data_IF_131333286831
#
_entry.id   IF_131333286831
#
_cell.length_a   1.000
_cell.length_b   1.000
_cell.length_c   1.000
_cell.angle_alpha   90.00
_cell.angle_beta   90.00
_cell.angle_gamma   90.00
#
_symmetry.space_group_name_H-M   'P 1'
#
loop_
_entity.id
_entity.type
_entity.pdbx_description
1 polymer ?
#
# COMPACT_ATOMS: atom_id res chain seq x y z
N UNK A 1 -0.32 8.54 -36.04
CA UNK A 1 1.03 8.60 -36.97
C UNK A 1 1.96 7.59 -35.72
N UNK A 2 2.70 6.53 -36.17
CA UNK A 2 3.55 5.90 -35.24
C UNK A 2 5.09 6.82 -35.43
N UNK A 3 5.02 7.61 -34.86
CA UNK A 3 7.15 8.09 -34.82
C UNK A 3 7.88 7.24 -33.94
N UNK A 4 8.29 6.17 -34.49
CA UNK A 4 9.38 4.84 -34.22
C UNK A 4 10.73 5.91 -34.44
N UNK A 5 11.03 7.17 -33.70
CA UNK A 5 12.26 7.27 -33.20
C UNK A 5 12.58 5.74 -32.31
N UNK A 6 13.78 5.52 -33.29
CA UNK A 6 14.35 4.32 -33.21
C UNK A 6 15.35 4.94 -31.88
N UNK A 7 15.41 4.23 -30.51
CA UNK A 7 15.64 4.23 -29.47
C UNK A 7 16.72 3.48 -29.33
N UNK A 8 18.24 4.25 -29.02
CA UNK A 8 19.58 3.30 -29.27
C UNK A 8 19.30 2.48 -28.19
N UNK A 9 18.48 2.75 -26.83
CA UNK A 9 18.38 1.71 -25.79
C UNK A 9 17.51 0.66 -26.48
N UNK A 10 16.11 0.58 -26.88
CA UNK A 10 15.57 -0.50 -27.45
C UNK A 10 16.21 -1.45 -27.82
N UNK A 11 16.81 -0.69 -29.04
CA UNK A 11 17.40 -1.71 -30.27
C UNK A 11 18.63 -2.51 -29.25
N UNK A 12 19.06 -2.25 -28.11
CA UNK A 12 20.05 -3.19 -27.20
C UNK A 12 19.37 -4.44 -26.49
N UNK A 13 18.06 -3.68 -26.05
CA UNK A 13 17.16 -4.71 -25.25
C UNK A 13 16.90 -5.83 -26.55
N UNK A 14 16.42 -5.14 -27.10
CA UNK A 14 16.33 -6.38 -28.23
C UNK A 14 17.06 -7.24 -29.34
N UNK A 15 18.56 -6.93 -28.78
CA UNK A 15 19.54 -7.37 -29.76
C UNK A 15 20.48 -8.28 -28.75
N UNK A 16 20.37 -7.79 -27.31
CA UNK A 16 21.23 -8.81 -26.73
C UNK A 16 20.51 -9.04 -25.35
N UNK A 17 19.25 -8.57 -25.42
CA UNK A 17 18.23 -9.06 -24.14
C UNK A 17 17.77 -10.64 -24.64
N UNK A 18 17.04 -11.08 -23.38
CA UNK A 18 16.95 -12.34 -23.21
C UNK A 18 15.07 -11.97 -23.67
N UNK A 19 14.12 -12.05 -24.40
CA UNK A 19 13.01 -11.85 -24.35
C UNK A 19 11.85 -13.28 -23.66
N UNK A 20 10.89 -12.67 -22.90
CA UNK A 20 9.86 -13.19 -22.06
C UNK A 20 8.57 -13.09 -22.46
N UNK A 21 7.29 -14.05 -22.86
CA UNK A 21 6.27 -13.69 -22.50
C UNK A 21 5.83 -13.50 -21.36
N UNK A 22 4.78 -12.71 -20.75
CA UNK A 22 4.66 -12.79 -19.20
C UNK A 22 2.72 -12.89 -19.03
N UNK A 23 2.47 -13.56 -18.48
CA UNK A 23 0.85 -13.17 -18.07
C UNK A 23 0.59 -13.29 -16.34
N UNK A 24 -0.69 -13.12 -16.40
CA UNK A 24 -1.19 -13.03 -14.72
C UNK A 24 -0.56 -14.53 -13.97
N UNK A 25 -0.69 -15.72 -14.80
CA UNK A 25 -0.19 -16.97 -14.58
C UNK A 25 1.48 -17.33 -13.94
N UNK A 26 2.02 -16.23 -14.35
CA UNK A 26 3.32 -15.83 -14.63
C UNK A 26 3.79 -14.94 -13.84
N UNK A 27 3.57 -14.66 -12.15
CA UNK A 27 4.44 -13.46 -12.35
C UNK A 27 5.85 -13.26 -11.74
N UNK A 28 6.55 -12.77 -11.73
CA UNK A 28 7.78 -12.65 -10.88
C UNK A 28 8.19 -11.13 -10.20
N UNK A 29 8.90 -11.51 -9.25
CA UNK A 29 9.49 -10.72 -8.08
C UNK A 29 10.92 -9.87 -8.72
N UNK A 30 10.05 -8.45 -8.05
CA UNK A 30 11.73 -7.57 -8.80
C UNK A 30 12.72 -7.52 -7.67
N UNK A 31 12.89 -8.68 -7.31
CA UNK A 31 14.31 -8.89 -6.50
C UNK A 31 15.83 -9.18 -7.00
N UNK A 32 15.67 -9.17 -8.60
CA UNK A 32 17.31 -9.58 -8.77
C UNK A 32 17.83 -8.10 -9.23
N UNK A 33 18.89 -7.84 -8.47
CA UNK A 33 19.36 -6.28 -8.47
C UNK A 33 20.44 -6.00 -9.95
N UNK A 34 20.57 -7.29 -10.11
CA UNK A 34 21.59 -6.87 -11.28
C UNK A 34 20.54 -7.75 -12.45
N UNK A 35 19.04 -7.30 -12.87
CA UNK A 35 18.45 -7.30 -13.57
C UNK A 35 17.88 -5.87 -13.68
N UNK A 36 17.89 -5.51 -15.08
CA UNK A 36 16.72 -4.46 -15.60
C UNK A 36 15.55 -5.08 -16.92
N UNK A 37 14.55 -5.14 -16.84
CA UNK A 37 13.65 -5.43 -17.61
C UNK A 37 12.74 -4.07 -18.71
N UNK A 38 12.39 -4.25 -19.85
CA UNK A 38 12.04 -3.99 -20.59
C UNK A 38 10.50 -3.86 -21.37
N UNK A 39 9.63 -3.15 -21.17
CA UNK A 39 8.43 -3.76 -21.19
C UNK A 39 8.02 -3.35 -23.25
N UNK A 40 8.27 -4.20 -24.14
CA UNK A 40 8.21 -4.79 -25.13
C UNK A 40 7.07 -4.73 -25.83
N UNK A 41 5.90 -5.30 -25.20
CA UNK A 41 3.96 -4.75 -25.61
C UNK A 41 3.44 -4.98 -24.54
N UNK A 42 2.15 -4.63 -24.38
CA UNK A 42 1.27 -4.90 -23.40
C UNK A 42 1.26 -3.68 -22.27
N UNK A 43 1.24 -4.33 -20.99
CA UNK A 43 1.25 -3.64 -19.84
C UNK A 43 1.74 -4.55 -18.88
N UNK A 44 2.37 -4.21 -17.40
CA UNK A 44 2.94 -4.94 -16.27
C UNK A 44 2.26 -4.55 -15.36
N UNK A 45 1.67 -4.86 -14.84
CA UNK A 45 1.07 -4.36 -13.31
C UNK A 45 2.31 -4.52 -11.81
N UNK A 46 2.33 -3.91 -11.22
CA UNK A 46 2.90 -3.87 -10.43
C UNK A 46 2.57 -3.85 -8.88
N UNK A 47 2.45 -5.08 -7.84
CA UNK A 47 2.00 -4.82 -6.47
C UNK A 47 3.04 -4.88 -6.01
N UNK A 48 2.75 -4.33 -4.57
CA UNK A 48 3.16 -4.39 -3.51
C UNK A 48 3.40 -5.77 -2.79
N UNK A 49 3.73 -6.59 -2.52
CA UNK A 49 3.69 -7.86 -1.74
C UNK A 49 4.65 -8.20 -0.46
N UNK A 50 4.20 -8.69 0.73
CA UNK A 50 5.34 -8.95 1.19
C UNK A 50 5.91 -10.19 1.10
N UNK A 51 7.58 -10.87 1.25
CA UNK A 51 8.39 -11.44 0.71
C UNK A 51 8.62 -12.22 2.02
N UNK A 52 8.51 -13.48 1.91
CA UNK A 52 9.29 -14.43 2.72
C UNK A 52 10.41 -15.49 1.78
N UNK A 53 11.78 -15.50 2.08
CA UNK A 53 12.68 -16.67 1.51
C UNK A 53 12.43 -15.91 -0.15
N UNK A 54 12.39 -15.03 -0.80
CA UNK A 54 12.47 -14.77 -2.02
C UNK A 54 10.70 -15.32 -2.79
N UNK A 55 9.90 -15.55 -1.97
CA UNK A 55 8.45 -16.11 -2.52
C UNK A 55 7.33 -14.92 -1.76
N UNK A 56 6.23 -14.62 -2.54
CA UNK A 56 5.37 -13.18 -2.21
C UNK A 56 4.45 -14.35 -0.93
N UNK A 57 3.91 -13.54 -0.23
CA UNK A 57 3.22 -13.97 0.64
C UNK A 57 2.12 -12.84 1.14
N UNK A 58 0.88 -13.51 1.53
CA UNK A 58 -0.18 -12.43 1.66
C UNK A 58 -0.88 -11.61 0.84
N UNK A 59 -1.43 -10.58 0.57
CA UNK A 59 -2.22 -9.18 -0.16
C UNK A 59 -1.65 -9.05 -1.17
N UNK A 60 -1.81 -8.59 -2.19
CA UNK A 60 -1.08 -7.85 -2.88
C UNK A 60 -2.12 -6.55 -3.64
N UNK A 61 -1.04 -5.52 -3.06
CA UNK A 61 -1.45 -3.80 -3.37
C UNK A 61 -1.08 -3.72 -4.74
N UNK A 62 -1.88 -2.83 -5.12
CA UNK A 62 -1.60 -2.61 -6.90
C UNK A 62 -0.96 -1.05 -6.34
N UNK A 63 0.17 -1.20 -7.22
CA UNK A 63 1.54 -0.19 -6.83
C UNK A 63 1.15 1.13 -8.28
N UNK A 64 1.52 0.18 -9.47
CA UNK A 64 1.14 1.05 -10.51
C UNK A 64 1.40 0.52 -11.67
N UNK A 65 1.34 0.54 -12.92
CA UNK A 65 1.02 -0.10 -14.30
C UNK A 65 1.75 0.44 -15.10
N UNK A 66 3.04 -0.13 -15.20
CA UNK A 66 3.88 0.26 -16.66
C UNK A 66 3.56 -0.13 -17.74
N UNK A 67 3.48 0.68 -18.45
CA UNK A 67 3.53 0.67 -20.14
C UNK A 67 4.63 0.04 -20.90
N UNK A 68 4.04 -0.47 -22.46
CA UNK A 68 5.33 -0.87 -23.38
C UNK A 68 5.98 0.52 -23.76
N UNK A 69 7.07 0.32 -23.51
CA UNK A 69 8.09 1.73 -23.35
C UNK A 69 9.18 1.94 -21.96
N UNK A 70 8.40 1.26 -20.86
CA UNK A 70 9.04 1.34 -19.85
C UNK A 70 9.94 0.63 -19.33
N UNK A 71 10.73 0.92 -18.36
CA UNK A 71 11.52 -0.34 -17.73
C UNK A 71 11.05 -0.42 -15.97
N UNK A 72 11.62 -1.91 -15.81
CA UNK A 72 11.23 -2.16 -14.53
C UNK A 72 12.85 -2.41 -14.28
N UNK A 73 12.81 -1.70 -12.70
CA UNK A 73 14.56 -2.19 -12.05
C UNK A 73 14.36 -2.92 -10.97
N UNK A 74 15.36 -4.03 -10.47
CA UNK A 74 15.74 -4.98 -10.19
C UNK A 74 16.26 -4.39 -8.75
N UNK A 75 15.64 -5.12 -7.35
CA UNK A 75 16.03 -4.30 -6.15
C UNK A 75 16.53 -4.86 -5.10
N UNK A 76 17.64 -4.52 -5.10
CA UNK A 76 17.89 -5.20 -3.50
C UNK A 76 17.60 -5.36 -2.19
N UNK A 77 16.51 -6.51 -2.22
CA UNK A 77 15.78 -6.54 -1.00
C UNK A 77 16.56 -6.78 0.56
N UNK A 78 17.68 -7.32 0.56
CA UNK A 78 18.51 -7.92 1.27
C UNK A 78 19.01 -6.32 2.06
N UNK A 79 19.84 -5.35 0.96
CA UNK A 79 19.63 -4.10 1.47
C UNK A 79 18.54 -2.86 1.86
N UNK A 80 17.32 -3.42 1.40
CA UNK A 80 16.39 -2.59 2.56
C UNK A 80 15.68 -3.10 3.48
N UNK A 81 16.43 -4.17 4.47
CA UNK A 81 16.24 -4.89 5.24
C UNK A 81 14.48 -5.06 5.39
N UNK A 82 13.56 -4.98 4.46
CA UNK A 82 12.30 -5.43 4.40
C UNK A 82 11.60 -6.27 4.01
N UNK A 83 10.39 -6.90 4.66
CA UNK A 83 9.48 -7.99 4.45
C UNK A 83 8.78 -7.93 2.81
N UNK A 84 9.22 -6.58 2.62
CA UNK A 84 8.53 -5.97 1.11
C UNK A 84 8.82 -6.08 0.00
N UNK A 85 8.29 -6.55 -1.43
CA UNK A 85 8.89 -6.29 -2.18
C UNK A 85 7.88 -6.21 -3.28
N UNK A 86 8.39 -6.02 -4.62
CA UNK A 86 7.54 -5.72 -5.91
C UNK A 86 7.29 -7.21 -6.46
N UNK A 87 5.97 -6.99 -6.92
CA UNK A 87 5.77 -8.30 -7.85
C UNK A 87 5.01 -7.53 -9.26
N UNK A 88 5.97 -7.98 -10.24
CA UNK A 88 5.19 -7.40 -11.73
C UNK A 88 4.86 -8.84 -12.38
N UNK A 89 3.48 -8.02 -12.77
CA UNK A 89 2.28 -9.14 -13.28
C UNK A 89 2.27 -9.03 -14.87
N UNK A 90 2.27 -9.34 -15.30
CA UNK A 90 1.82 -8.92 -17.19
C UNK A 90 0.35 -9.34 -17.18
N UNK A 91 -0.38 -8.08 -18.09
CA UNK A 91 -1.62 -8.25 -18.85
C UNK A 91 -1.24 -9.34 -19.95
N UNK A 92 -2.21 -9.95 -20.89
CA UNK A 92 -2.75 -10.84 -21.92
C UNK A 92 -1.39 -10.65 -22.77
N UNK A 93 -0.62 -11.74 -23.09
CA UNK A 93 0.33 -10.83 -24.23
C UNK A 93 1.73 -9.52 -24.40
N UNK A 94 1.72 -9.87 -22.94
CA UNK A 94 2.66 -8.78 -22.52
C UNK A 94 4.35 -9.36 -22.49
N UNK A 95 5.26 -8.59 -23.51
CA UNK A 95 6.70 -8.77 -23.95
C UNK A 95 7.61 -8.25 -23.40
N UNK A 96 8.26 -9.13 -22.40
CA UNK A 96 9.35 -8.25 -22.41
C UNK A 96 10.79 -8.46 -22.26
N UNK A 97 11.43 -7.44 -22.09
CA UNK A 97 13.10 -8.11 -22.89
C UNK A 97 14.31 -7.76 -21.47
N UNK A 98 14.77 -8.85 -21.01
CA UNK A 98 15.81 -8.03 -19.76
C UNK A 98 16.84 -8.59 -20.50
N UNK A 99 18.26 -7.19 -19.76
CA UNK A 99 19.05 -7.24 -19.65
C UNK A 99 19.79 -7.06 -18.42
N UNK A 100 21.22 -7.00 -17.95
CA UNK A 100 22.15 -6.78 -17.14
C UNK A 100 21.58 -5.37 -16.44
N UNK A 101 21.83 -5.33 -14.91
CA UNK A 101 21.88 -3.99 -14.47
C UNK A 101 23.33 -3.07 -15.11
N UNK A 102 24.37 -3.67 -14.80
CA UNK A 102 25.81 -3.30 -15.92
C UNK A 102 25.87 -3.00 -16.78
N UNK A 103 24.89 -3.72 -17.75
CA UNK A 103 24.78 -3.14 -19.12
C UNK A 103 23.83 -2.05 -19.37
N UNK A 104 22.68 -2.25 -18.66
CA UNK A 104 21.89 -0.80 -18.66
C UNK A 104 22.73 0.39 -17.88
N UNK A 105 23.83 0.22 -17.02
CA UNK A 105 24.29 1.55 -16.79
C UNK A 105 25.43 1.70 -17.81
N UNK A 106 26.07 1.24 -18.09
CA UNK A 106 26.96 1.10 -19.34
C UNK A 106 26.50 2.48 -20.45
N UNK A 107 25.40 1.42 -21.06
CA UNK A 107 24.00 2.08 -22.09
C UNK A 107 24.32 3.70 -21.40
N UNK A 108 23.30 3.50 -20.28
CA UNK A 108 22.42 4.91 -19.95
C UNK A 108 23.54 6.32 -19.49
N UNK A 109 24.89 5.68 -18.62
CA UNK A 109 25.82 6.35 -18.50
C UNK A 109 26.37 7.43 -20.30
N UNK A 110 26.22 6.63 -21.28
CA UNK A 110 27.51 7.13 -22.34
C UNK A 110 26.18 8.40 -23.42
N UNK A 111 26.92 9.55 -23.16
CA UNK A 111 26.33 10.66 -23.79
C UNK A 111 25.31 11.15 -24.90
N UNK A 112 25.40 9.99 -25.45
CA UNK A 112 24.36 9.91 -26.52
C UNK A 112 23.07 9.29 -26.00
N UNK A 113 23.26 8.76 -24.71
CA UNK A 113 21.98 8.25 -24.49
C UNK A 113 21.00 9.07 -22.97
N UNK A 114 21.97 9.65 -22.62
CA UNK A 114 21.63 9.92 -21.09
C UNK A 114 20.13 10.81 -20.77
N UNK A 115 20.05 11.61 -22.00
CA UNK A 115 18.81 12.18 -21.50
C UNK A 115 17.85 11.27 -22.39
N UNK A 116 17.60 10.15 -22.84
CA UNK A 116 16.68 8.96 -22.78
C UNK A 116 16.82 7.85 -21.82
N UNK A 117 17.88 7.86 -21.43
CA UNK A 117 17.65 6.95 -20.09
C UNK A 117 17.26 7.75 -19.08
N UNK A 118 17.27 8.90 -18.94
CA UNK A 118 16.92 9.86 -17.75
C UNK A 118 15.65 9.72 -17.83
N UNK A 119 14.84 9.65 -18.68
CA UNK A 119 13.52 9.70 -19.46
C UNK A 119 12.80 8.35 -18.79
N UNK A 120 13.67 7.38 -19.01
CA UNK A 120 13.46 5.83 -18.58
C UNK A 120 13.11 5.66 -17.50
N UNK A 121 14.45 6.21 -16.40
CA UNK A 121 14.25 6.51 -14.99
C UNK A 121 13.37 7.23 -14.22
N UNK A 122 13.05 8.49 -14.95
CA UNK A 122 11.55 8.99 -14.57
C UNK A 122 10.85 8.36 -14.90
N UNK A 123 10.47 7.43 -15.45
CA UNK A 123 9.02 7.21 -15.39
C UNK A 123 8.74 6.25 -14.64
N UNK A 124 10.01 5.34 -13.82
CA UNK A 124 10.07 3.96 -13.34
C UNK A 124 9.66 5.23 -11.63
N UNK A 125 10.65 6.06 -11.00
CA UNK A 125 10.49 6.67 -10.08
C UNK A 125 8.77 7.70 -10.03
N UNK A 126 8.46 7.78 -11.11
CA UNK A 126 6.93 8.71 -11.20
C UNK A 126 6.29 7.61 -10.56
N UNK A 127 5.75 6.26 -11.40
CA UNK A 127 5.61 5.43 -10.76
C UNK A 127 4.77 4.71 -9.51
N UNK A 128 6.18 4.38 -9.16
CA UNK A 128 6.79 4.45 -7.65
C UNK A 128 6.33 5.08 -7.26
N UNK A 129 6.33 6.49 -6.84
CA UNK A 129 6.02 7.84 -6.25
C UNK A 129 4.15 7.77 -6.25
N UNK A 130 3.89 7.62 -7.63
CA UNK A 130 2.25 7.45 -7.42
C UNK A 130 2.18 6.53 -6.70
N UNK A 131 2.42 4.87 -6.91
CA UNK A 131 1.98 3.90 -5.69
C UNK A 131 1.99 4.36 -4.30
N UNK A 132 3.25 4.72 -3.93
CA UNK A 132 3.12 5.13 -2.62
C UNK A 132 2.30 6.12 -2.15
N UNK A 133 2.02 6.99 -2.29
CA UNK A 133 1.17 8.33 -2.24
C UNK A 133 -0.52 8.07 -2.82
N UNK A 134 -0.87 7.78 -3.88
CA UNK A 134 -2.05 7.83 -4.21
C UNK A 134 -3.00 7.45 -2.96
N UNK A 135 -3.06 7.29 -2.27
CA UNK A 135 -4.15 7.41 -0.97
C UNK A 135 -3.98 8.43 -0.41
N UNK A 136 -2.62 9.18 -0.57
CA UNK A 136 -2.16 10.34 0.55
C UNK A 136 -2.51 12.13 0.31
N UNK A 137 -3.64 12.33 1.13
CA UNK A 137 -4.23 13.78 0.19
C UNK A 137 -3.29 14.43 1.28
N UNK A 138 -2.69 15.57 0.66
CA UNK A 138 -1.97 16.55 1.58
C UNK A 138 -1.51 18.02 0.27
N UNK A 139 -1.40 18.84 1.02
CA UNK A 139 -1.00 20.11 0.43
C UNK A 139 0.19 20.07 0.43
N UNK A 140 0.56 21.46 -0.62
CA UNK A 140 1.89 21.67 -1.09
C UNK A 140 1.80 23.27 -0.66
N UNK A 141 3.22 23.66 -0.43
CA UNK A 141 3.52 24.84 0.01
C UNK A 141 4.55 25.57 -0.93
N UNK A 142 5.05 24.90 -1.91
CA UNK A 142 6.25 24.81 -2.58
C UNK A 142 6.47 24.28 -3.95
N UNK A 143 6.39 24.56 -4.83
CA UNK A 143 7.18 23.80 -6.29
C UNK A 143 8.33 24.20 -6.41
N UNK A 144 9.32 23.13 -6.55
CA UNK A 144 10.60 22.96 -7.15
C UNK A 144 10.92 23.13 -8.21
N UNK A 145 11.51 23.47 -9.20
CA UNK A 145 12.67 23.48 -10.05
C UNK A 145 13.83 23.08 -9.68
N UNK A 146 14.38 22.41 -10.82
CA UNK A 146 16.06 22.79 -10.95
C UNK A 146 16.96 24.50 -10.70
N UNK A 147 17.85 24.54 -9.09
CA UNK A 147 18.26 25.08 -8.67
C UNK A 147 19.27 25.20 -8.26
N UNK A 148 20.48 25.69 -8.41
CA UNK A 148 22.00 25.29 -7.70
C UNK A 148 21.60 25.30 -5.98
N UNK A 149 21.10 26.43 -5.63
CA UNK A 149 21.10 26.39 -4.18
C UNK A 149 19.78 26.80 -4.02
N UNK A 150 18.63 26.54 -2.87
CA UNK A 150 17.69 27.61 -2.30
C UNK A 150 17.68 27.32 -0.62
N UNK A 151 16.98 27.93 -0.13
CA UNK A 151 15.88 27.86 1.06
C UNK A 151 14.72 27.69 1.62
N UNK A 152 14.77 26.96 1.98
CA UNK A 152 13.01 26.87 2.51
C UNK A 152 13.37 26.92 4.56
N UNK A 153 12.28 27.50 4.61
CA UNK A 153 11.85 27.59 6.16
C UNK A 153 10.99 26.29 6.79
N UNK A 154 11.17 25.98 8.27
CA UNK A 154 10.59 24.87 8.29
C UNK A 154 9.03 24.98 8.25
N UNK A 155 9.37 23.49 8.37
CA UNK A 155 7.47 22.70 8.07
C UNK A 155 6.92 22.52 6.92
N UNK A 156 7.58 23.60 5.66
CA UNK A 156 7.12 23.62 4.23
C UNK A 156 6.85 22.20 3.38
N UNK A 157 6.16 22.01 2.97
CA UNK A 157 5.99 20.92 2.27
C UNK A 157 6.49 20.94 0.69
N UNK A 158 7.17 20.69 -0.04
CA UNK A 158 7.82 20.73 -1.25
C UNK A 158 7.79 19.60 -2.15
N UNK A 159 7.09 19.96 -3.08
CA UNK A 159 6.84 19.07 -4.47
C UNK A 159 7.85 19.29 -5.77
N UNK A 160 7.91 18.55 -6.70
CA UNK A 160 8.59 18.73 -8.02
C UNK A 160 7.04 19.31 -8.65
N UNK A 161 7.40 20.71 -9.25
CA UNK A 161 6.71 21.62 -10.07
C UNK A 161 6.37 20.67 -11.46
N UNK A 162 7.15 19.73 -12.68
CA UNK A 162 7.15 19.01 -13.22
C UNK A 162 8.27 17.79 -13.17
N UNK A 163 7.91 16.47 -13.65
CA UNK A 163 8.63 15.25 -13.50
C UNK A 163 9.57 14.67 -12.22
N UNK A 164 10.39 14.41 -12.37
CA UNK A 164 11.40 13.73 -11.77
C UNK A 164 12.51 15.45 -11.21
N UNK A 165 12.63 15.80 -10.10
CA UNK A 165 13.74 17.09 -9.63
C UNK A 165 14.73 16.06 -8.41
N UNK A 166 15.37 15.97 -8.78
CA UNK A 166 16.47 14.96 -7.26
C UNK A 166 17.27 16.07 -6.79
N UNK A 167 16.72 16.39 -5.07
CA UNK A 167 17.19 16.81 -4.21
C UNK A 167 18.44 16.53 -3.22
N UNK A 168 19.79 17.36 -2.96
CA UNK A 168 20.49 17.25 -2.12
C UNK A 168 20.61 18.30 -1.47
N UNK A 169 21.41 18.18 0.08
CA UNK A 169 21.01 19.03 1.05
C UNK A 169 22.55 19.33 1.71
N UNK A 170 22.41 20.76 1.62
CA UNK A 170 23.82 21.12 2.26
C UNK A 170 23.51 21.75 3.74
N UNK A 171 22.26 22.04 4.31
CA UNK A 171 22.08 22.11 5.93
C UNK A 171 20.37 21.58 5.92
N UNK A 172 20.25 21.30 7.41
CA UNK A 172 18.67 21.00 7.23
C UNK A 172 18.74 19.24 7.35
N UNK A 173 17.21 18.97 7.50
CA UNK A 173 16.77 17.45 7.61
C UNK A 173 15.36 17.57 7.05
N UNK A 174 14.68 16.73 6.23
CA UNK A 174 13.38 16.54 5.50
C UNK A 174 13.27 14.85 5.71
N UNK A 175 11.73 14.96 5.92
CA UNK A 175 10.65 14.08 5.79
C UNK A 175 10.28 13.52 4.94
N UNK A 176 10.47 12.16 3.90
CA UNK A 176 9.91 11.83 2.99
C UNK A 176 8.38 11.21 2.91
N UNK A 177 7.46 11.97 2.29
CA UNK A 177 6.34 12.18 2.67
C UNK A 177 5.30 12.39 3.96
N UNK A 178 6.49 13.31 5.23
CA UNK A 178 5.65 13.60 6.06
C UNK A 178 5.91 12.08 7.15
N UNK A 179 6.42 11.46 6.77
CA UNK A 179 6.91 10.30 7.91
C UNK A 179 7.93 11.13 8.71
N UNK A 180 7.44 10.89 10.24
CA UNK A 180 8.55 10.78 10.87
C UNK A 180 9.92 9.88 11.03
N UNK A 181 9.54 8.52 10.81
CA UNK A 181 10.20 7.65 10.76
C UNK A 181 11.57 7.35 9.60
N UNK A 182 10.98 8.18 9.05
CA UNK A 182 11.43 8.08 7.68
C UNK A 182 12.32 9.38 7.17
N UNK A 183 13.22 9.79 8.21
CA UNK A 183 14.16 11.04 8.06
C UNK A 183 15.48 10.61 7.00
N UNK A 184 15.60 11.49 6.11
CA UNK A 184 16.57 11.61 5.51
C UNK A 184 17.66 12.12 6.10
N UNK A 185 18.92 11.58 6.65
CA UNK A 185 20.04 11.71 6.84
C UNK A 185 20.96 11.79 5.94
N UNK A 186 22.43 12.66 6.17
CA UNK A 186 23.07 13.32 5.55
C UNK A 186 23.43 14.52 4.54
N UNK A 187 24.21 15.16 4.62
CA UNK A 187 24.44 16.09 4.09
C UNK A 187 24.62 15.81 1.98
N UNK A 188 24.30 14.48 1.99
CA UNK A 188 25.26 14.11 0.45
C UNK A 188 23.74 13.12 -0.29
N UNK A 189 22.64 12.89 0.50
CA UNK A 189 21.76 12.10 0.26
C UNK A 189 20.56 12.41 -1.21
N UNK A 190 21.38 11.82 -1.96
CA UNK A 190 19.97 12.01 -2.90
C UNK A 190 19.10 11.77 -3.16
N UNK A 191 17.67 12.32 -3.46
CA UNK A 191 16.17 12.22 -3.20
C UNK A 191 15.55 12.82 -3.64
N UNK A 192 14.85 11.84 -5.06
CA UNK A 192 13.60 12.07 -5.83
C UNK A 192 12.63 12.79 -5.27
N UNK A 193 11.95 13.94 -5.77
CA UNK A 193 10.57 14.08 -5.34
C UNK A 193 10.11 14.30 -6.57
N UNK A 194 8.86 14.23 -6.87
CA UNK A 194 7.91 13.96 -8.34
C UNK A 194 6.83 14.88 -7.87
N UNK A 195 5.54 15.04 -8.36
CA UNK A 195 4.63 15.71 -8.25
C UNK A 195 3.51 14.77 -7.40
N UNK A 196 3.88 13.88 -7.38
CA UNK A 196 3.01 12.64 -5.99
C UNK A 196 3.29 12.44 -4.67
N UNK A 197 4.94 12.49 -4.88
CA UNK A 197 5.42 12.64 -3.64
C UNK A 197 6.05 14.00 -2.63
N UNK A 198 6.10 13.83 -1.52
CA UNK A 198 6.86 15.35 -0.91
C UNK A 198 8.12 15.27 -0.22
N UNK A 199 8.86 15.91 0.50
CA UNK A 199 9.32 16.21 1.60
C UNK A 199 8.94 17.21 2.18
N UNK A 200 9.07 17.04 3.48
CA UNK A 200 8.82 17.82 4.33
C UNK A 200 10.05 18.46 5.55
N UNK A 201 10.11 20.01 5.15
CA UNK A 201 11.58 20.29 6.06
C UNK A 201 11.06 20.34 7.61
N UNK A 202 12.00 20.06 8.35
CA UNK A 202 12.44 20.15 9.83
C UNK A 202 13.90 20.97 9.65
N UNK A 203 13.01 22.08 10.71
CA UNK A 203 14.04 23.82 10.22
C UNK A 203 14.40 23.92 8.97
N UNK A 204 15.25 25.24 9.05
CA UNK A 204 15.83 26.04 7.98
C UNK A 204 16.30 25.11 7.50
N UNK A 205 15.83 24.76 5.66
CA UNK A 205 16.65 23.48 5.13
C UNK A 205 17.34 24.31 3.52
N UNK A 206 18.58 23.95 3.21
CA UNK A 206 19.49 24.51 2.61
C UNK A 206 19.55 23.37 1.48
N UNK A 207 18.54 23.16 0.16
CA UNK A 207 19.10 22.60 -0.99
C UNK A 207 19.31 22.54 -2.22
N UNK A 208 19.98 22.03 -3.09
CA UNK A 208 20.24 21.90 -4.59
C UNK A 208 19.02 21.41 -5.38
N UNK A 209 18.45 20.95 -6.08
CA UNK A 209 17.66 20.75 -6.73
C UNK A 209 17.91 20.56 -8.65
N UNK A 210 18.44 19.52 -9.16
CA UNK A 210 18.84 19.30 -10.24
C UNK A 210 17.98 17.61 -11.14
N UNK A 211 18.02 17.99 -12.32
CA UNK A 211 16.88 17.33 -13.28
C UNK A 211 17.65 15.69 -12.93
N UNK A 212 16.90 14.87 -13.17
CA UNK A 212 17.78 13.33 -13.76
C UNK A 212 19.09 13.07 -14.57
N UNK A 213 19.40 14.07 -15.57
CA UNK A 213 20.68 13.76 -16.21
C UNK A 213 21.52 14.29 -15.72
N UNK A 214 21.87 15.25 -14.95
CA UNK A 214 23.05 15.76 -14.13
C UNK A 214 23.34 14.34 -12.90
N UNK A 215 22.95 13.83 -12.12
CA UNK A 215 23.10 12.45 -11.74
C UNK A 215 23.37 11.64 -12.48
N UNK A 216 23.15 11.18 -13.46
CA UNK A 216 22.95 10.52 -14.39
C UNK A 216 24.67 10.01 -15.02
N UNK A 217 24.89 11.55 -14.93
CA UNK A 217 25.81 11.95 -15.96
C UNK A 217 27.42 11.68 -15.04
N UNK A 218 27.09 12.21 -13.61
CA UNK A 218 28.41 11.90 -12.37
C UNK A 218 27.98 10.75 -11.67
N UNK A 219 27.05 9.61 -12.47
CA UNK A 219 26.96 8.33 -11.93
C UNK A 219 26.35 8.76 -10.62
N UNK A 220 25.89 9.42 -9.87
CA UNK A 220 25.43 9.27 -8.34
C UNK A 220 24.35 8.98 -8.44
N UNK A 221 23.28 8.88 -9.64
CA UNK A 221 21.95 8.08 -9.50
C UNK A 221 21.73 7.02 -8.85
N UNK A 222 22.67 6.29 -9.22
CA UNK A 222 22.84 4.58 -8.87
C UNK A 222 22.34 4.80 -7.58
N UNK A 223 22.96 5.29 -6.41
CA UNK A 223 22.81 5.21 -5.23
C UNK A 223 21.71 5.93 -4.75
N UNK A 224 21.25 6.87 -5.23
CA UNK A 224 19.99 7.86 -4.80
C UNK A 224 18.98 6.76 -5.41
N UNK A 225 18.88 6.28 -6.61
CA UNK A 225 17.81 4.87 -6.57
C UNK A 225 17.88 3.65 -5.74
N UNK A 226 19.12 3.74 -4.88
CA UNK A 226 18.69 2.37 -3.79
C UNK A 226 18.60 2.88 -2.68
N UNK A 227 18.99 4.34 -2.65
CA UNK A 227 17.84 5.27 -1.49
C UNK A 227 16.76 5.36 -1.32
N UNK A 228 16.30 5.90 -2.35
CA UNK A 228 14.60 6.24 -2.66
C UNK A 228 14.31 4.57 -2.62
N UNK A 229 14.42 3.33 -2.92
CA UNK A 229 13.96 2.48 -2.86
C UNK A 229 13.40 1.84 -1.49
N UNK A 230 15.09 2.04 -0.64
CA UNK A 230 15.02 1.96 0.75
C UNK A 230 13.60 3.12 1.44
N UNK A 231 13.64 3.68 0.98
CA UNK A 231 12.65 4.68 1.70
C UNK A 231 11.36 4.65 1.08
N UNK A 232 11.03 4.44 -0.03
CA UNK A 232 9.69 3.55 -0.81
C UNK A 232 9.80 2.12 0.54
N UNK A 233 10.19 1.47 0.58
CA UNK A 233 9.70 0.05 1.36
C UNK A 233 9.59 0.82 2.93
N UNK A 234 10.57 1.69 3.47
CA UNK A 234 10.01 1.82 5.01
C UNK A 234 8.72 2.83 4.84
N UNK A 235 8.23 4.13 4.07
CA UNK A 235 7.67 3.99 3.75
C UNK A 235 5.83 3.44 3.78
N UNK A 236 6.15 2.05 2.43
CA UNK A 236 5.32 1.00 2.24
C UNK A 236 4.89 0.13 3.65
N UNK A 237 6.18 -0.30 4.07
CA UNK A 237 5.93 -0.97 5.95
C UNK A 237 5.13 -0.38 6.42
N UNK A 238 5.00 0.90 6.73
CA UNK A 238 4.49 1.97 7.76
C UNK A 238 3.35 1.87 7.54
N UNK A 239 2.80 1.99 5.77
CA UNK A 239 1.28 2.22 5.71
C UNK A 239 0.55 0.85 5.83
N UNK A 240 1.44 -0.02 5.17
CA UNK A 240 1.04 -1.42 5.69
C UNK A 240 0.27 -1.43 6.97
N UNK A 241 1.14 -1.81 7.89
CA UNK A 241 1.00 -1.62 9.65
C UNK A 241 0.05 -0.40 10.03
N UNK A 242 -0.17 0.64 9.65
CA UNK A 242 -1.23 1.32 10.24
C UNK A 242 -2.43 0.81 9.79
N UNK A 243 -2.54 0.52 8.30
CA UNK A 243 -3.93 0.02 8.10
C UNK A 243 -4.62 -1.62 8.82
N UNK A 244 -3.54 -1.91 8.80
CA UNK A 244 -3.75 -3.37 10.43
C UNK A 244 -4.48 -2.75 10.91
N UNK A 245 -3.30 -1.57 11.62
CA UNK A 245 -3.79 -1.47 13.16
C UNK A 245 -5.20 -0.82 12.73
N UNK A 246 -5.86 -0.20 11.84
CA UNK A 246 -6.86 0.76 11.79
C UNK A 246 -8.04 -0.38 11.21
N UNK A 247 -7.81 -1.60 10.68
CA UNK A 247 -8.91 -2.45 10.64
C UNK A 247 -8.97 -3.29 11.90
N UNK A 248 -8.28 -3.40 12.52
CA UNK A 248 -7.83 -4.15 14.11
C UNK A 248 -8.65 -3.20 14.90
N UNK A 249 -8.22 -1.62 14.79
CA UNK A 249 -9.55 -1.00 15.64
C UNK A 249 -11.19 -1.46 15.43
N UNK A 250 -11.41 -1.34 13.99
CA UNK A 250 -12.63 -1.23 13.15
C UNK A 250 -12.99 -2.38 13.75
N UNK A 251 -12.57 -3.35 13.66
CA UNK A 251 -13.02 -4.97 14.19
C UNK A 251 -13.48 -4.92 15.55
N UNK A 252 -12.65 -4.79 16.30
CA UNK A 252 -12.49 -4.55 17.90
C UNK A 252 -13.94 -3.32 17.80
N UNK A 253 -14.20 -2.17 17.59
CA UNK A 253 -14.90 -1.13 18.27
C UNK A 253 -16.50 -1.91 17.27
N UNK A 254 -16.57 -2.44 16.14
CA UNK A 254 -17.75 -3.54 15.92
C UNK A 254 -17.95 -3.94 16.34
N UNK A 255 -17.08 -4.94 16.99
CA UNK A 255 -17.31 -6.48 17.85
C UNK A 255 -17.83 -5.62 19.47
N UNK A 256 -17.14 -4.81 19.76
CA UNK A 256 -17.32 -4.38 21.28
C UNK A 256 -18.89 -3.42 21.10
N UNK A 257 -19.35 -2.56 20.01
CA UNK A 257 -20.62 -2.21 19.82
C UNK A 257 -22.04 -3.62 19.88
N UNK A 258 -21.23 -4.46 19.48
CA UNK A 258 -22.51 -5.83 18.45
C UNK A 258 -22.53 -6.03 20.65
N UNK A 259 -21.78 -6.19 21.24
CA UNK A 259 -21.55 -7.05 22.49
C UNK A 259 -22.32 -6.14 23.49
N UNK A 260 -22.47 -5.01 23.27
CA UNK A 260 -22.74 -3.88 24.78
C UNK A 260 -24.31 -3.96 24.16
N UNK A 261 -24.58 -3.97 22.43
CA UNK A 261 -25.76 -3.88 22.42
C UNK A 261 -26.68 -5.29 22.54
N UNK A 262 -25.81 -6.58 22.38
CA UNK A 262 -26.92 -7.38 23.02
C UNK A 262 -27.23 -7.49 24.33
N UNK A 263 -25.92 -6.99 25.11
CA UNK A 263 -26.36 -6.88 26.86
C UNK A 263 -27.43 -6.04 27.33
N UNK A 264 -27.54 -4.79 25.98
CA UNK A 264 -28.59 -4.00 26.33
C UNK A 264 -29.81 -5.09 25.98
N UNK A 265 -29.79 -5.66 25.28
CA UNK A 265 -31.25 -6.06 24.61
C UNK A 265 -31.49 -7.43 25.89
N UNK A 266 -30.84 -8.14 25.90
CA UNK A 266 -30.49 -9.21 27.28
C UNK A 266 -31.32 -8.56 28.47
N UNK A 267 -30.67 -7.28 28.83
CA UNK A 267 -31.38 -6.62 30.19
C UNK A 267 -32.44 -5.90 30.06
N UNK A 268 -32.70 -6.06 28.80
CA UNK A 268 -34.51 -5.21 28.34
C UNK A 268 -35.70 -6.78 28.95
N UNK A 269 -34.70 -7.41 27.97
CA UNK A 269 -35.85 -8.65 27.82
C UNK A 269 -35.34 -9.39 29.29
N UNK A 270 -34.39 -9.41 29.89
CA UNK A 270 -34.77 -9.87 31.26
C UNK A 270 -35.68 -9.10 32.49
N UNK A 271 -35.68 -7.74 32.06
CA UNK A 271 -36.64 -7.14 32.74
C UNK A 271 -38.08 -6.88 32.32
N UNK A 272 -38.25 -7.08 31.29
CA UNK A 272 -39.75 -7.47 30.60
C UNK A 272 -40.01 -8.86 31.54
N UNK A 273 -39.45 -9.96 31.61
CA UNK A 273 -39.58 -11.53 32.06
C UNK A 273 -39.86 -11.19 33.39
N UNK A 274 -39.03 -10.12 34.60
CA UNK A 274 -39.16 -9.86 35.83
C UNK A 274 -40.34 -8.94 36.04
N UNK A 275 -41.28 -8.76 35.10
CA UNK A 275 -42.11 -7.84 35.67
C UNK A 275 -43.08 -8.45 36.43
N UNK A 276 -43.61 -8.45 37.63
CA UNK A 276 -44.89 -9.12 38.58
C UNK A 276 -45.97 -9.13 37.73
N UNK A 277 -46.54 -8.32 36.93
CA UNK A 277 -47.39 -8.30 36.09
C UNK A 277 -47.39 -8.69 34.24
N UNK A 278 -45.95 -9.36 34.25
CA UNK A 278 -46.13 -9.88 32.92
C UNK A 278 -46.91 -11.59 32.65
N UNK A 279 -46.59 -12.07 33.96
CA UNK A 279 -47.78 -13.38 34.04
C UNK A 279 -49.46 -13.06 33.30
N UNK A 280 -49.68 -12.02 34.14
CA UNK A 280 -51.21 -11.62 34.39
C UNK A 280 -51.85 -11.00 32.81
N UNK A 281 -50.60 -10.06 31.70
CA UNK A 281 -51.12 -9.66 30.89
C UNK A 281 -50.97 -10.85 29.40
N UNK A 282 -50.14 -11.89 29.87
CA UNK A 282 -49.77 -13.03 28.87
C UNK A 282 -50.44 -14.25 29.40
N UNK A 283 -51.56 -14.28 29.28
CA UNK A 283 -52.68 -15.71 29.29
C UNK A 283 -52.85 -16.18 28.15
N UNK A 284 -52.34 -17.47 28.41
CA UNK A 284 -52.16 -18.98 27.49
C UNK A 284 -51.47 -19.18 27.10
N UNK A 285 -51.51 -20.56 25.98
CA UNK A 285 -49.91 -20.99 25.56
C UNK A 285 -49.04 -20.22 24.76
N UNK A 286 -49.61 -19.46 24.46
CA UNK A 286 -48.20 -18.62 23.65
C UNK A 286 -47.46 -17.54 24.22
N UNK A 287 -48.00 -17.32 25.91
CA UNK A 287 -47.06 -16.82 26.51
C UNK A 287 -45.88 -17.52 26.70
N UNK A 288 -46.62 -18.57 27.54
CA UNK A 288 -45.58 -20.10 27.78
C UNK A 288 -44.62 -20.59 26.98
N UNK A 289 -44.79 -20.40 25.20
CA UNK A 289 -44.28 -20.22 24.51
C UNK A 289 -42.80 -19.50 24.71
N UNK A 290 -43.36 -18.21 24.45
CA UNK A 290 -42.54 -17.08 24.35
C UNK A 290 -41.16 -16.74 25.43
N UNK A 291 -41.89 -17.38 26.66
CA UNK A 291 -41.25 -17.69 27.98
C UNK A 291 -40.26 -18.76 27.99
N UNK A 292 -40.58 -19.81 27.31
CA UNK A 292 -40.03 -20.56 27.08
C UNK A 292 -38.43 -20.05 26.09
N UNK A 293 -38.93 -20.07 25.17
CA UNK A 293 -38.45 -19.77 24.08
C UNK A 293 -36.88 -18.83 25.04
N UNK A 294 -37.41 -17.33 25.42
CA UNK A 294 -36.40 -16.54 25.68
C UNK A 294 -35.85 -17.54 27.22
N UNK A 295 -36.10 -17.87 28.20
CA UNK A 295 -35.29 -18.53 29.22
C UNK A 295 -34.25 -19.91 28.26
N UNK A 296 -34.58 -20.37 27.22
CA UNK A 296 -33.68 -21.25 26.09
C UNK A 296 -32.64 -20.20 25.84
N UNK A 297 -32.94 -19.45 25.24
CA UNK A 297 -31.45 -18.08 24.82
C UNK A 297 -31.33 -17.92 25.76
N UNK A 298 -31.89 -17.26 27.08
CA UNK A 298 -30.94 -16.76 28.20
C UNK A 298 -29.98 -17.94 28.60
N UNK A 299 -30.52 -19.00 28.65
CA UNK A 299 -29.80 -20.23 29.38
C UNK A 299 -28.62 -20.40 28.64
N UNK A 300 -28.81 -20.71 27.01
CA UNK A 300 -27.87 -21.16 25.71
C UNK A 300 -26.43 -19.51 25.60
N UNK A 301 -26.93 -18.51 26.53
CA UNK A 301 -25.89 -17.79 26.75
C UNK A 301 -25.40 -17.24 27.95
N UNK A 302 -25.35 -18.76 28.69
CA UNK A 302 -24.94 -18.56 29.63
C UNK A 302 -25.40 -17.65 31.29
N UNK A 303 -26.87 -16.56 30.97
CA UNK A 303 -27.13 -15.87 32.15
C UNK A 303 -28.35 -16.42 33.09
N UNK A 304 -28.33 -16.27 34.17
CA UNK A 304 -28.69 -17.15 34.64
C UNK A 304 -30.63 -16.57 35.15
N UNK A 305 -31.20 -17.05 34.76
CA UNK A 305 -32.84 -15.96 34.97
C UNK A 305 -33.64 -17.46 35.28
N UNK A 306 -34.07 -17.19 36.57
CA UNK A 306 -35.18 -18.53 37.23
C UNK A 306 -36.24 -18.66 35.69
N UNK A 307 -36.24 -20.05 35.63
CA UNK A 307 -36.77 -20.69 35.08
C UNK A 307 -38.57 -21.21 35.06
N UNK A 308 -39.27 -20.56 34.08
CA UNK A 308 -40.63 -20.32 34.22
C UNK A 308 -41.45 -21.59 35.22
N UNK A 309 -42.45 -21.41 35.42
CA UNK A 309 -43.44 -22.64 36.02
C UNK A 309 -43.62 -23.70 35.08
N UNK A 310 -43.56 -24.62 35.27
CA UNK A 310 -43.91 -25.67 34.49
C UNK A 310 -45.17 -25.71 34.37
N UNK A 311 -45.57 -25.32 33.01
CA UNK A 311 -46.96 -25.23 32.45
C UNK A 311 -47.53 -27.10 32.27
N UNK A 312 -48.63 -27.11 32.91
CA UNK A 312 -49.55 -28.10 33.03
C UNK A 312 -49.48 -29.01 31.89
N UNK A 313 -49.50 -28.75 30.69
CA UNK A 313 -50.07 -28.89 29.48
C UNK A 313 -49.31 -28.55 27.85
N UNK A 314 -47.69 -28.85 28.19
CA UNK A 314 -47.50 -28.41 26.48
C UNK A 314 -46.59 -29.76 26.20
N UNK A 315 -46.90 -30.27 24.77
CA UNK A 315 -46.34 -30.91 23.83
C UNK A 315 -44.89 -30.36 23.45
N UNK A 316 -44.04 -30.70 23.06
CA UNK A 316 -42.48 -29.84 22.94
C UNK A 316 -42.10 -29.58 21.55
N UNK A 317 -42.76 -30.25 20.82
CA UNK A 317 -42.32 -30.42 19.27
C UNK A 317 -42.81 -29.27 18.12
N UNK A 318 -43.30 -27.97 18.62
CA UNK A 318 -43.43 -26.96 17.56
C UNK A 318 -42.18 -25.52 18.00
N UNK A 319 -40.80 -25.82 18.38
CA UNK A 319 -39.93 -24.87 19.18
C UNK A 319 -39.50 -24.01 17.62
N UNK A 320 -39.85 -24.67 16.60
CA UNK A 320 -38.23 -24.49 15.99
C UNK A 320 -38.33 -23.38 14.63
N UNK A 321 -39.50 -22.42 15.01
CA UNK A 321 -40.16 -21.65 14.19
C UNK A 321 -39.77 -19.91 14.29
N UNK A 322 -40.04 -20.02 15.86
CA UNK A 322 -40.24 -18.88 16.46
C UNK A 322 -38.52 -17.79 16.90
N UNK A 323 -38.04 -18.96 16.91
CA UNK A 323 -36.15 -18.33 16.83
C UNK A 323 -35.18 -17.23 16.09
N UNK A 324 -36.31 -17.26 15.00
CA UNK A 324 -35.58 -16.47 13.49
C UNK A 324 -36.31 -15.23 13.43
N UNK A 325 -37.26 -14.49 14.39
CA UNK A 325 -37.52 -12.97 14.98
C UNK A 325 -36.51 -12.25 15.71
N UNK A 326 -36.37 -12.74 16.21
CA UNK A 326 -35.67 -12.05 17.73
C UNK A 326 -33.47 -12.07 17.46
N UNK A 327 -33.36 -12.43 16.19
CA UNK A 327 -31.88 -12.50 16.01
C UNK A 327 -31.56 -11.40 15.05
#
# INVERSE_FOLDING_TARGET
MNNNINNPLTDVFQKEGTSSIIGGNTPFLLDDPDAVWYVRSGQVEIFSVNVREHHQTGARYHFFTAQAGDILLGIDLEKTSMEIGFLAVGLIDTEIYKISSGRFRELAENPGNISYAAKLLDKWIEGLSYGISKDINTHTDLLIEPVDEMEVEDGNIIRSKKGVAWTSYAEGNTLFIGMEEVGIEGAKALVPVTQDTWLQTIGRTRLSVVNTEVPLTNGDIWQGLVDFHKLLFQCEFMNIRLAEVDEFNRLKTKADYETTAREEALSQLVSVLQCEGAQETFSGDHADKLFMSAWEVCHAMGISIKAPPKSKNTNVNSVSSATAAIV
#
